data_IF_124733623688
#
_entry.id   IF_124733623688
#
_cell.length_a   1.000
_cell.length_b   1.000
_cell.length_c   1.000
_cell.angle_alpha   90.00
_cell.angle_beta   90.00
_cell.angle_gamma   90.00
#
_symmetry.space_group_name_H-M   'P 1'
#
loop_
_entity.id
_entity.type
_entity.pdbx_description
1 polymer ?
#
# COMPACT_ATOMS: atom_id res chain seq x y z
N UNK A 1 8.33 4.42 -3.78
CA UNK A 1 8.70 3.83 -5.14
C UNK A 1 10.17 2.85 -4.98
N UNK A 2 9.64 1.54 -5.05
CA UNK A 2 10.87 0.64 -5.61
C UNK A 2 11.92 0.66 -6.58
N UNK A 3 13.13 0.21 -6.98
CA UNK A 3 13.85 0.84 -8.04
C UNK A 3 13.47 0.04 -9.01
N UNK A 4 13.70 0.69 -10.30
CA UNK A 4 13.06 -0.47 -11.18
C UNK A 4 14.26 -1.25 -11.10
N UNK A 5 14.15 -2.72 -11.28
CA UNK A 5 14.82 -4.04 -11.67
C UNK A 5 14.77 -3.95 -13.33
N UNK A 6 15.99 -4.12 -13.81
CA UNK A 6 16.42 -4.21 -15.44
C UNK A 6 16.21 -5.62 -15.65
N UNK A 7 14.87 -5.60 -16.72
CA UNK A 7 14.98 -6.76 -17.35
C UNK A 7 15.69 -7.63 -18.14
N UNK A 8 16.11 -8.81 -17.74
CA UNK A 8 17.52 -9.43 -18.73
C UNK A 8 16.70 -10.10 -19.47
N UNK A 9 17.36 -9.93 -20.89
CA UNK A 9 16.60 -10.29 -21.76
C UNK A 9 16.95 -12.16 -22.00
N UNK A 10 18.01 -12.42 -21.13
CA UNK A 10 17.85 -13.97 -21.63
C UNK A 10 17.10 -15.21 -20.95
N UNK A 11 16.07 -14.34 -20.11
CA UNK A 11 15.30 -15.57 -19.65
C UNK A 11 13.61 -15.35 -20.31
N UNK A 12 13.36 -15.95 -21.25
CA UNK A 12 12.09 -16.04 -21.72
C UNK A 12 11.10 -16.75 -20.75
N UNK A 13 10.36 -16.04 -20.62
CA UNK A 13 8.78 -16.36 -19.99
C UNK A 13 7.62 -17.02 -20.99
N UNK A 14 7.06 -18.19 -20.36
CA UNK A 14 5.92 -19.00 -20.43
C UNK A 14 5.26 -18.55 -20.67
N UNK A 15 4.68 -17.69 -22.02
CA UNK A 15 3.37 -16.95 -21.98
C UNK A 15 1.96 -17.32 -22.54
N UNK A 16 1.88 -18.68 -22.90
CA UNK A 16 0.87 -19.60 -23.89
C UNK A 16 0.09 -20.03 -22.36
N UNK A 17 -1.41 -19.72 -23.59
CA UNK A 17 -2.70 -19.78 -22.78
C UNK A 17 -2.52 -20.96 -21.84
N UNK A 18 -2.10 -22.02 -22.40
CA UNK A 18 -2.20 -23.99 -22.10
C UNK A 18 -1.63 -23.71 -20.65
N UNK A 19 -0.02 -22.83 -20.34
CA UNK A 19 0.45 -22.65 -19.44
C UNK A 19 -0.34 -22.26 -18.63
N UNK A 20 -1.26 -20.79 -18.77
CA UNK A 20 -2.16 -19.66 -18.28
C UNK A 20 -2.84 -20.83 -17.31
N UNK A 21 -3.14 -21.43 -18.19
CA UNK A 21 -4.67 -22.15 -17.65
C UNK A 21 -4.07 -23.70 -16.48
N UNK A 22 -2.98 -23.57 -17.04
CA UNK A 22 -2.46 -24.93 -15.95
C UNK A 22 -1.82 -24.02 -14.56
N UNK A 23 -1.68 -23.21 -14.28
CA UNK A 23 -0.48 -22.48 -13.81
C UNK A 23 -1.48 -21.96 -12.32
N UNK A 24 -2.99 -21.36 -13.18
CA UNK A 24 -4.21 -20.78 -12.33
C UNK A 24 -4.52 -21.98 -11.71
N UNK A 25 -4.41 -23.26 -11.53
CA UNK A 25 -5.33 -24.43 -10.74
C UNK A 25 -4.54 -25.59 -10.11
N UNK A 26 -5.16 -25.71 -9.13
CA UNK A 26 -4.54 -26.84 -7.95
C UNK A 26 -4.28 -26.25 -6.98
N UNK A 27 -4.25 -25.13 -6.45
CA UNK A 27 -4.13 -23.82 -5.38
C UNK A 27 -5.18 -24.57 -4.18
N UNK A 28 -4.55 -24.39 -2.71
CA UNK A 28 -5.71 -24.67 -1.65
C UNK A 28 -5.80 -23.52 -1.79
N UNK A 29 -7.72 -23.56 -1.08
CA UNK A 29 -8.65 -22.42 -0.98
C UNK A 29 -7.97 -21.22 -0.53
N UNK A 30 -7.73 -20.27 -0.68
CA UNK A 30 -7.62 -19.09 0.57
C UNK A 30 -7.40 -19.06 1.77
N UNK A 31 -6.86 -18.70 2.34
CA UNK A 31 -6.89 -18.40 4.09
C UNK A 31 -8.10 -17.58 4.15
N UNK A 32 -9.76 -17.46 4.86
CA UNK A 32 -10.08 -16.52 5.39
C UNK A 32 -9.97 -16.13 6.94
N UNK A 33 -8.33 -16.53 7.08
CA UNK A 33 -8.31 -16.18 8.52
C UNK A 33 -8.01 -14.50 8.92
N UNK A 34 -8.63 -13.62 9.38
CA UNK A 34 -8.37 -12.02 10.00
C UNK A 34 -7.54 -12.04 10.76
N UNK A 35 -7.04 -10.92 10.44
CA UNK A 35 -5.33 -10.54 10.39
C UNK A 35 -6.19 -9.85 12.65
N UNK A 36 -5.51 -10.35 13.84
CA UNK A 36 -5.97 -9.82 14.62
C UNK A 36 -5.10 -8.34 14.97
N UNK A 37 -6.06 -7.44 15.36
CA UNK A 37 -6.00 -6.20 15.88
C UNK A 37 -4.71 -6.12 16.74
N UNK A 38 -3.54 -5.71 15.66
CA UNK A 38 -2.26 -5.43 16.45
C UNK A 38 -2.06 -4.39 17.51
N UNK A 39 -1.28 -4.45 18.86
CA UNK A 39 -1.47 -3.50 20.23
C UNK A 39 -0.86 -2.27 19.90
N UNK A 40 0.26 -2.21 18.44
CA UNK A 40 -0.01 -0.87 18.30
C UNK A 40 -0.65 0.15 17.71
N UNK A 41 -2.12 -0.31 17.33
CA UNK A 41 -3.05 0.16 16.71
C UNK A 41 -3.73 1.56 17.21
N UNK A 42 -3.92 1.06 18.68
CA UNK A 42 -4.42 2.70 19.62
C UNK A 42 -3.29 3.74 19.04
N UNK A 43 -2.11 3.31 19.89
CA UNK A 43 -0.73 4.42 19.32
C UNK A 43 -0.65 5.26 17.74
N UNK A 44 -1.05 4.18 17.17
CA UNK A 44 -0.95 4.54 15.73
C UNK A 44 -1.63 5.76 15.32
N UNK A 45 -3.41 5.59 15.87
CA UNK A 45 -4.42 6.38 15.84
C UNK A 45 -3.98 7.63 16.35
N UNK A 46 -3.48 7.50 17.93
CA UNK A 46 -3.34 8.63 18.52
C UNK A 46 -1.83 9.66 17.95
N UNK A 47 -1.00 9.25 17.10
CA UNK A 47 -0.25 9.41 16.67
C UNK A 47 -0.57 10.70 15.52
N UNK A 48 -1.38 9.78 14.50
CA UNK A 48 -1.96 10.58 13.32
C UNK A 48 -3.06 11.83 13.60
N UNK A 49 -3.72 11.63 14.61
CA UNK A 49 -4.23 12.53 14.99
C UNK A 49 -3.37 13.65 16.08
N UNK A 50 -2.40 13.56 15.92
CA UNK A 50 -1.05 14.54 16.70
C UNK A 50 -0.53 15.09 15.61
N UNK A 51 -0.51 14.26 14.04
CA UNK A 51 -0.34 14.80 12.81
C UNK A 51 -1.04 15.50 12.22
N UNK A 52 -2.16 15.45 12.17
CA UNK A 52 -3.74 15.86 11.77
C UNK A 52 -3.68 17.30 12.62
N UNK A 53 -3.73 17.20 13.92
CA UNK A 53 -3.83 18.85 14.36
C UNK A 53 -2.32 19.89 14.14
N UNK A 54 -0.81 19.24 13.42
CA UNK A 54 0.04 19.93 13.35
C UNK A 54 -0.35 20.52 11.81
N UNK A 55 -1.08 20.26 10.93
CA UNK A 55 -0.80 20.46 9.64
C UNK A 55 -2.73 20.66 9.14
N UNK A 56 -3.11 21.91 9.59
CA UNK A 56 -4.92 21.34 9.14
C UNK A 56 -4.62 21.98 8.23
N UNK A 57 -6.03 21.19 7.48
CA UNK A 57 -6.26 21.88 5.72
C UNK A 57 -4.98 20.85 4.32
N UNK A 58 -3.93 20.59 5.56
CA UNK A 58 -2.61 20.20 4.15
C UNK A 58 -3.56 18.66 3.92
N UNK A 59 -2.67 18.52 3.12
CA UNK A 59 -2.84 16.99 2.25
C UNK A 59 -1.40 16.15 2.77
N UNK A 60 -1.39 15.50 3.87
CA UNK A 60 -0.03 14.30 4.05
C UNK A 60 -0.04 12.80 2.97
N UNK A 61 1.08 13.10 2.13
CA UNK A 61 1.19 11.95 1.65
C UNK A 61 2.52 11.23 2.20
N UNK A 62 2.37 10.39 3.29
CA UNK A 62 3.47 9.29 3.78
C UNK A 62 3.77 7.80 2.94
N UNK A 63 4.71 7.87 2.32
CA UNK A 63 5.36 6.67 1.35
C UNK A 63 6.40 5.83 2.29
N UNK A 64 5.48 4.62 2.30
CA UNK A 64 6.51 3.06 3.11
C UNK A 64 8.05 3.18 2.50
N UNK A 65 8.32 3.57 1.26
CA UNK A 65 9.16 3.52 0.30
C UNK A 65 8.87 2.03 -0.38
N UNK A 66 10.13 1.50 -0.81
CA UNK A 66 10.24 -0.10 -2.09
C UNK A 66 11.32 -0.58 -1.35
N UNK A 67 11.23 -1.61 -2.45
CA UNK A 67 12.69 -2.72 -2.30
C UNK A 67 14.19 -1.67 -2.70
N UNK A 68 15.12 -2.37 -1.97
CA UNK A 68 16.39 -1.84 -2.85
C UNK A 68 17.28 -2.74 -3.18
N UNK A 69 17.93 -2.60 -4.37
CA UNK A 69 18.64 -3.56 -5.06
C UNK A 69 20.11 -4.07 -4.39
N UNK A 70 20.22 -5.03 -4.10
CA UNK A 70 21.31 -5.14 -3.76
C UNK A 70 22.56 -5.77 -4.54
N UNK A 71 21.81 -6.67 -5.34
CA UNK A 71 22.65 -6.96 -6.65
C UNK A 71 21.82 -8.11 -8.11
N UNK A 72 21.87 -7.84 -8.61
CA UNK A 72 20.71 -7.83 -9.94
C UNK A 72 19.56 -8.27 -9.49
N UNK A 73 19.05 -9.06 -9.71
CA UNK A 73 17.37 -9.47 -9.21
C UNK A 73 17.21 -9.60 -7.63
N UNK A 74 18.22 -9.31 -6.82
CA UNK A 74 18.01 -9.67 -5.71
C UNK A 74 18.10 -8.56 -4.62
N UNK A 75 17.33 -7.93 -3.70
CA UNK A 75 16.60 -7.01 -2.94
C UNK A 75 17.26 -6.92 -1.74
N UNK A 76 17.96 -5.89 -0.63
CA UNK A 76 17.49 -6.35 0.42
C UNK A 76 16.59 -6.46 1.40
N UNK A 77 16.58 -6.85 2.12
CA UNK A 77 15.27 -6.73 2.90
C UNK A 77 14.90 -5.67 3.40
N UNK A 78 13.09 -5.58 3.03
CA UNK A 78 12.49 -4.54 2.85
C UNK A 78 12.49 -3.89 4.85
N UNK A 79 12.84 -2.16 4.51
CA UNK A 79 12.78 -1.53 5.90
C UNK A 79 11.67 -0.64 5.51
N UNK A 80 10.61 -0.14 6.00
CA UNK A 80 9.86 0.58 5.64
C UNK A 80 10.72 2.09 6.43
N UNK A 81 9.97 3.27 6.08
CA UNK A 81 9.98 4.22 6.38
C UNK A 81 9.96 4.39 7.60
N UNK A 82 10.73 5.34 8.49
CA UNK A 82 10.24 5.22 9.91
C UNK A 82 9.33 6.07 10.56
N UNK A 83 9.06 7.14 9.60
CA UNK A 83 8.05 7.95 9.84
C UNK A 83 6.19 6.98 9.30
N UNK A 84 6.85 6.52 8.29
CA UNK A 84 5.40 5.57 8.01
C UNK A 84 5.52 4.49 8.66
N UNK A 85 6.26 3.27 8.96
CA UNK A 85 6.17 2.98 10.57
C UNK A 85 5.50 3.25 11.96
N UNK A 86 5.32 4.62 12.23
CA UNK A 86 5.56 5.45 13.33
C UNK A 86 3.92 5.60 13.15
N UNK A 87 3.60 5.79 12.35
CA UNK A 87 2.21 6.62 11.31
C UNK A 87 1.26 5.46 11.57
N UNK A 88 1.25 4.14 11.06
CA UNK A 88 0.60 3.11 10.48
C UNK A 88 0.90 1.94 11.34
N UNK A 89 1.99 1.76 12.73
CA UNK A 89 2.52 0.89 13.26
C UNK A 89 2.79 -1.11 12.38
N UNK A 90 2.93 -0.64 10.78
CA UNK A 90 3.08 -1.74 9.84
C UNK A 90 5.12 -1.49 9.57
N UNK A 91 5.42 -2.66 9.97
CA UNK A 91 6.84 -3.01 10.18
C UNK A 91 7.08 -3.42 8.44
N UNK A 92 8.41 -3.86 8.95
CA UNK A 92 9.19 -4.73 7.75
C UNK A 92 8.08 -6.37 6.96
N UNK A 93 7.22 -6.50 7.95
CA UNK A 93 6.42 -7.83 7.55
C UNK A 93 5.04 -7.22 6.47
N UNK A 94 5.22 -5.72 6.01
CA UNK A 94 4.69 -5.34 5.21
C UNK A 94 4.87 -5.30 3.76
N UNK A 95 3.75 -4.37 2.84
CA UNK A 95 3.75 -4.40 1.87
C UNK A 95 4.78 -3.33 1.64
N UNK A 96 5.97 -3.45 0.49
CA UNK A 96 6.56 -2.00 -0.20
C UNK A 96 5.89 -1.72 -1.16
N UNK A 97 6.20 0.17 -1.13
CA UNK A 97 5.52 0.67 -2.35
C UNK A 97 4.01 1.52 -1.91
N UNK A 98 3.50 0.76 -0.22
CA UNK A 98 2.63 1.39 0.06
C UNK A 98 2.89 2.65 0.62
N UNK A 99 1.55 3.24 0.85
CA UNK A 99 1.12 5.02 0.65
C UNK A 99 0.03 5.01 1.91
N UNK A 100 0.49 5.76 3.19
CA UNK A 100 -0.34 6.61 4.04
C UNK A 100 -0.69 7.82 3.47
N UNK A 101 -2.23 8.42 3.39
CA UNK A 101 -2.48 9.36 3.25
C UNK A 101 -3.41 10.28 4.17
N UNK A 102 -3.03 11.17 4.65
CA UNK A 102 -4.51 12.19 5.77
C UNK A 102 -4.43 12.79 4.53
N UNK A 103 -6.10 12.81 4.47
CA UNK A 103 -6.85 13.23 3.68
C UNK A 103 -7.81 14.76 4.85
N UNK A 104 -7.45 15.45 4.54
CA UNK A 104 -7.87 16.93 5.26
C UNK A 104 -9.48 16.85 5.10
N UNK A 105 -10.29 16.49 6.06
CA UNK A 105 -11.55 16.72 6.55
C UNK A 105 -12.27 18.22 6.41
N UNK A 106 -13.37 18.61 5.29
CA UNK A 106 -14.24 20.01 5.34
C UNK A 106 -13.53 20.70 4.11
N UNK A 107 -12.43 20.31 2.90
CA UNK A 107 -12.09 21.06 1.83
C UNK A 107 -12.10 19.97 0.48
N UNK A 108 -12.50 19.16 0.51
CA UNK A 108 -12.72 18.22 -0.52
C UNK A 108 -13.61 18.70 -1.35
N UNK A 109 -13.83 19.65 -1.45
CA UNK A 109 -14.54 20.28 -3.15
C UNK A 109 -14.12 21.67 -3.49
N UNK A 110 -12.71 21.73 -3.93
CA UNK A 110 -12.30 23.22 -4.51
C UNK A 110 -12.75 23.28 -5.88
N UNK A 111 -14.55 23.51 -6.56
CA UNK A 111 -14.56 23.45 -7.53
C UNK A 111 -16.67 23.75 -7.36
N UNK A 112 -17.10 24.62 -6.13
CA UNK A 112 -18.15 25.41 -6.76
C UNK A 112 -18.30 26.31 -5.70
N UNK A 113 -17.96 27.77 -6.20
CA UNK A 113 -18.26 28.86 -5.92
C UNK A 113 -20.22 28.51 -5.82
N UNK A 114 -20.30 28.89 -4.67
CA UNK A 114 -21.55 28.94 -4.92
C UNK A 114 -21.95 30.41 -3.98
N UNK A 115 -22.48 31.38 -4.14
CA UNK A 115 -23.02 32.80 -3.85
C UNK A 115 -23.42 32.68 -2.61
N UNK A 116 -23.18 33.31 -1.27
CA UNK A 116 -23.67 33.86 0.09
C UNK A 116 -23.05 32.80 0.93
N UNK A 117 -22.52 33.60 1.67
CA UNK A 117 -21.66 32.99 3.26
C UNK A 117 -22.54 32.70 4.31
N UNK A 118 -21.61 31.33 4.83
CA UNK A 118 -22.33 31.59 6.46
C UNK A 118 -20.85 31.74 7.10
N UNK A 119 -20.87 32.25 7.92
CA UNK A 119 -20.02 32.69 8.84
C UNK A 119 -20.13 31.62 9.96
N UNK A 120 -18.93 30.41 9.77
CA UNK A 120 -19.72 29.43 10.78
C UNK A 120 -18.48 28.21 11.02
N UNK A 121 -17.66 28.40 11.97
CA UNK A 121 -16.70 27.48 12.47
C UNK A 121 -15.24 27.21 11.72
N UNK A 122 -14.36 28.30 12.16
CA UNK A 122 -13.14 28.10 11.79
C UNK A 122 -12.30 26.56 12.71
N UNK A 123 -12.64 25.30 11.98
CA UNK A 123 -12.12 23.81 13.16
C UNK A 123 -12.13 23.63 11.87
N UNK A 124 -11.03 23.37 11.22
CA UNK A 124 -10.29 21.98 9.99
C UNK A 124 -10.70 20.69 10.81
N UNK A 125 -11.91 19.69 10.59
CA UNK A 125 -12.01 18.58 11.23
C UNK A 125 -11.11 17.25 10.98
N UNK A 126 -9.78 17.59 10.93
CA UNK A 126 -8.58 16.89 11.34
C UNK A 126 -8.93 16.14 9.40
N UNK A 127 -8.19 14.81 9.73
CA UNK A 127 -7.43 13.90 8.59
C UNK A 127 -8.68 12.53 8.48
N UNK A 128 -9.08 12.02 7.43
CA UNK A 128 -9.37 10.99 6.85
C UNK A 128 -7.78 10.26 7.05
N UNK A 129 -7.70 9.23 7.54
CA UNK A 129 -6.46 8.07 7.18
C UNK A 129 -7.01 7.14 5.99
N UNK A 130 -6.24 7.39 4.87
CA UNK A 130 -6.21 6.40 4.03
C UNK A 130 -4.93 5.54 3.62
N UNK A 131 -4.87 4.30 3.19
CA UNK A 131 -3.55 3.50 3.09
C UNK A 131 -3.96 2.98 1.74
N UNK A 132 -3.08 2.87 0.59
CA UNK A 132 -2.90 2.41 -0.22
C UNK A 132 -2.13 1.76 -0.44
N UNK A 133 -1.81 0.34 -0.68
CA UNK A 133 -0.95 -0.66 -1.18
C UNK A 133 -1.64 -1.21 -2.31
N UNK A 134 -0.34 -2.35 -3.32
CA UNK A 134 -0.86 -2.72 -3.92
C UNK A 134 -1.54 -4.23 -3.83
N UNK A 135 -2.34 -4.52 -4.62
CA UNK A 135 -3.62 -5.42 -4.57
C UNK A 135 -2.59 -6.87 -4.86
N UNK A 136 -3.79 -7.67 -4.37
CA UNK A 136 -3.27 -9.06 -4.76
C UNK A 136 -3.68 -9.17 -5.71
N UNK A 137 -2.76 -9.91 -6.49
CA UNK A 137 -2.77 -10.43 -8.05
C UNK A 137 -3.85 -11.76 -8.19
N UNK A 138 -5.19 -11.25 -8.79
CA UNK A 138 -5.70 -12.99 -8.64
C UNK A 138 -4.98 -14.04 -9.48
N UNK A 139 -5.12 -15.60 -9.30
CA UNK A 139 -4.72 -16.30 -9.83
C UNK A 139 -4.44 -16.65 -10.77
N UNK A 140 -5.63 -16.13 -12.08
CA UNK A 140 -5.91 -16.18 -13.24
C UNK A 140 -5.18 -15.16 -14.07
N UNK A 141 -4.24 -13.98 -13.16
CA UNK A 141 -4.29 -12.77 -13.96
C UNK A 141 -2.19 -13.12 -13.64
N UNK A 142 -1.65 -12.97 -14.66
CA UNK A 142 -0.72 -12.83 -15.50
C UNK A 142 0.18 -12.39 -14.77
N UNK A 143 0.02 -11.39 -13.60
CA UNK A 143 0.67 -10.71 -11.92
C UNK A 143 0.94 -11.66 -11.51
N UNK A 144 0.16 -12.45 -10.89
CA UNK A 144 0.26 -14.11 -10.04
C UNK A 144 1.37 -14.80 -10.31
N UNK A 145 2.10 -14.93 -11.60
CA UNK A 145 2.70 -16.09 -11.53
C UNK A 145 4.15 -15.41 -12.66
N UNK A 146 3.75 -14.24 -13.23
CA UNK A 146 4.56 -13.82 -14.06
C UNK A 146 5.58 -13.09 -13.22
N UNK A 147 5.53 -12.37 -12.53
CA UNK A 147 5.77 -11.47 -11.45
C UNK A 147 7.06 -11.76 -10.28
N UNK A 148 7.47 -12.15 -9.92
CA UNK A 148 8.84 -13.12 -9.15
C UNK A 148 9.06 -11.59 -7.95
N UNK A 149 8.64 -10.81 -8.12
CA UNK A 149 8.94 -9.53 -6.92
C UNK A 149 7.53 -9.37 -6.13
N UNK A 150 6.52 -9.31 -7.23
CA UNK A 150 5.13 -8.89 -6.59
C UNK A 150 3.99 -10.58 -6.74
N UNK A 151 4.32 -11.22 -7.68
CA UNK A 151 3.39 -12.03 -7.89
C UNK A 151 2.83 -13.34 -6.39
N UNK A 152 1.91 -13.44 -6.20
CA UNK A 152 1.45 -13.83 -4.91
C UNK A 152 2.12 -15.68 -5.33
N UNK A 153 2.46 -15.86 -6.74
CA UNK A 153 2.95 -17.48 -6.76
C UNK A 153 4.60 -17.59 -5.94
N UNK A 154 5.23 -16.39 -6.23
CA UNK A 154 6.45 -16.09 -5.74
C UNK A 154 6.45 -15.67 -3.99
N UNK A 155 5.90 -14.66 -3.69
CA UNK A 155 5.59 -13.75 -2.52
C UNK A 155 4.88 -14.55 -1.06
N UNK A 156 4.02 -15.05 -1.89
CA UNK A 156 3.04 -15.47 -1.11
C UNK A 156 1.72 -14.76 -0.90
N UNK A 157 0.27 -15.06 -0.19
CA UNK A 157 -0.65 -14.37 -0.27
C UNK A 157 -0.44 -13.29 0.54
N UNK A 158 -1.01 -11.90 -0.06
CA UNK A 158 -0.81 -10.51 0.59
C UNK A 158 -2.16 -10.41 1.35
N UNK A 159 -2.36 -9.47 2.44
CA UNK A 159 -3.78 -9.54 3.11
C UNK A 159 -4.18 -8.11 2.48
N UNK A 160 -5.85 -8.82 1.91
CA UNK A 160 -6.71 -7.84 1.70
C UNK A 160 -7.95 -7.45 2.60
N UNK A 161 -8.89 -6.64 2.08
CA UNK A 161 -9.68 -5.59 2.84
C UNK A 161 -10.93 -6.78 2.18
#
# INVERSE_FOLDING_TARGET
MSEEQKASPSRKRPTTDEFRAFVATGWAPRSTEVTPRAEVADHAARRREAVSAAFPGERLVVPAGGLKVRSNDTDYVFRPHSAFAHLTGLGSDREPDAVLVLEPRGEADGGREGPEGHEGHEGHEGHEAVLYFRPLADRDTEEFFGDSRYGEFWVGARPTL
#
